data_IF_423324970065
#
_entry.id   IF_423324970065
#
_cell.length_a   1.000
_cell.length_b   1.000
_cell.length_c   1.000
_cell.angle_alpha   90.00
_cell.angle_beta   90.00
_cell.angle_gamma   90.00
#
_symmetry.space_group_name_H-M   'P 1'
#
loop_
_entity.id
_entity.type
_entity.pdbx_description
1 polymer ?
#
# COMPACT_ATOMS: atom_id res chain seq x y z
N UNK A 1 -2.77 -16.02 11.86
CA UNK A 1 -3.42 -16.40 10.65
C UNK A 1 -1.17 -16.20 9.84
N UNK A 2 -1.21 -17.37 9.84
CA UNK A 2 -0.01 -17.38 9.16
C UNK A 2 0.48 -16.82 8.05
N UNK A 3 1.15 -16.05 7.88
CA UNK A 3 1.63 -14.46 6.56
C UNK A 3 2.87 -15.50 6.82
N UNK A 4 2.70 -16.35 5.02
CA UNK A 4 3.78 -16.76 4.33
C UNK A 4 4.66 -15.69 3.79
N UNK A 5 5.91 -15.48 4.31
CA UNK A 5 6.62 -14.66 3.64
C UNK A 5 8.07 -14.99 2.73
N UNK A 6 8.15 -15.50 1.99
CA UNK A 6 9.16 -15.69 1.05
C UNK A 6 10.20 -14.98 1.12
N UNK A 7 11.23 -14.73 1.66
CA UNK A 7 12.54 -13.27 1.91
C UNK A 7 13.29 -13.82 0.29
N UNK A 8 13.09 -13.14 -0.31
CA UNK A 8 14.03 -13.13 -2.00
C UNK A 8 14.83 -11.85 -1.64
N UNK A 9 16.18 -12.71 -1.23
CA UNK A 9 17.94 -11.85 -0.93
C UNK A 9 18.24 -11.51 -1.98
N UNK A 10 18.70 -10.24 -2.58
CA UNK A 10 20.06 -9.92 -2.90
C UNK A 10 19.95 -8.63 -3.40
N UNK A 11 21.47 -8.27 -3.29
CA UNK A 11 22.21 -7.06 -3.55
C UNK A 11 21.87 -5.83 -4.74
N UNK A 12 21.51 -6.55 -5.98
CA UNK A 12 20.62 -5.70 -6.81
C UNK A 12 19.44 -6.39 -6.94
N UNK A 13 18.27 -5.20 -7.58
CA UNK A 13 17.06 -6.29 -7.67
C UNK A 13 17.35 -6.77 -9.27
N UNK A 14 17.73 -7.96 -9.25
CA UNK A 14 18.32 -8.65 -10.10
C UNK A 14 16.87 -9.27 -11.20
N UNK A 15 17.37 -8.94 -12.58
CA UNK A 15 16.29 -8.45 -13.29
C UNK A 15 15.54 -10.07 -13.65
N UNK A 16 16.19 -10.99 -13.04
CA UNK A 16 15.70 -12.64 -12.68
C UNK A 16 14.84 -12.65 -12.03
N UNK A 17 14.72 -11.87 -10.79
CA UNK A 17 13.32 -11.51 -9.62
C UNK A 17 12.32 -10.98 -10.29
N UNK A 18 12.50 -9.90 -10.78
CA UNK A 18 11.44 -8.74 -11.69
C UNK A 18 10.79 -9.79 -12.44
N UNK A 19 11.41 -10.51 -12.89
CA UNK A 19 10.26 -11.52 -13.97
C UNK A 19 9.71 -12.66 -13.76
N UNK A 20 9.83 -13.02 -12.38
CA UNK A 20 9.40 -14.16 -12.02
C UNK A 20 7.65 -13.12 -10.94
N UNK A 21 8.30 -11.42 -10.81
CA UNK A 21 6.85 -11.21 -9.95
C UNK A 21 5.26 -11.28 -10.81
N UNK A 22 4.43 -11.76 -10.54
CA UNK A 22 3.23 -11.71 -11.06
C UNK A 22 2.68 -10.24 -10.94
N UNK A 23 1.74 -10.03 -11.66
CA UNK A 23 1.24 -8.61 -12.37
C UNK A 23 0.22 -8.33 -10.97
N UNK A 24 -0.35 -9.38 -10.44
CA UNK A 24 -1.22 -9.66 -9.23
C UNK A 24 -0.53 -9.67 -7.91
N UNK A 25 0.74 -10.14 -7.96
CA UNK A 25 1.28 -10.06 -6.41
C UNK A 25 1.75 -9.11 -5.86
N UNK A 26 1.18 -9.26 -4.19
CA UNK A 26 1.32 -8.02 -3.73
C UNK A 26 2.76 -8.29 -2.71
N UNK A 27 3.37 -6.57 -2.95
CA UNK A 27 4.78 -6.60 -3.10
C UNK A 27 5.10 -5.81 -1.87
N UNK A 28 5.86 -6.30 -1.03
CA UNK A 28 6.44 -5.35 0.12
C UNK A 28 7.79 -5.30 -0.25
N UNK A 29 8.55 -4.13 -0.11
CA UNK A 29 9.93 -3.73 0.08
C UNK A 29 10.53 -2.91 1.27
N UNK A 30 11.69 -3.22 1.44
CA UNK A 30 12.21 -2.83 2.92
C UNK A 30 13.24 -3.29 2.83
N UNK A 31 13.92 -1.89 3.73
CA UNK A 31 15.37 -1.99 3.48
C UNK A 31 16.06 -2.21 4.53
N UNK A 32 17.58 -2.81 4.58
CA UNK A 32 17.47 -3.76 5.49
C UNK A 32 16.62 -4.91 6.56
N UNK A 33 17.63 -5.88 7.41
CA UNK A 33 17.08 -6.24 8.22
C UNK A 33 15.73 -7.83 7.89
N UNK A 34 15.54 -8.37 8.97
CA UNK A 34 14.25 -9.42 8.50
C UNK A 34 13.27 -8.85 8.72
N UNK A 35 12.09 -8.35 7.97
CA UNK A 35 10.38 -7.84 8.25
C UNK A 35 10.33 -8.04 9.04
N UNK A 36 9.84 -7.44 10.24
CA UNK A 36 9.17 -7.80 11.53
C UNK A 36 7.94 -7.18 11.22
N UNK A 37 6.65 -8.44 11.44
CA UNK A 37 5.34 -7.71 11.70
C UNK A 37 4.90 -6.92 12.77
N UNK A 38 4.46 -5.77 13.04
CA UNK A 38 3.51 -5.47 14.15
C UNK A 38 2.34 -5.32 13.79
N UNK A 39 1.75 -6.15 14.76
CA UNK A 39 0.02 -5.39 14.34
C UNK A 39 -0.37 -4.30 14.77
N UNK A 40 -0.30 -3.08 14.21
CA UNK A 40 -0.86 -1.63 14.18
C UNK A 40 -2.39 -2.18 14.93
N UNK A 41 -2.29 -1.81 15.97
CA UNK A 41 -3.57 -1.47 17.23
C UNK A 41 -4.53 -0.50 16.78
N UNK A 42 -5.78 -1.27 16.81
CA UNK A 42 -6.89 -0.31 15.96
C UNK A 42 -6.78 0.89 16.32
N UNK A 43 -6.83 0.78 18.27
CA UNK A 43 -6.40 2.48 18.80
C UNK A 43 -5.61 3.61 18.67
N UNK A 44 -4.31 2.84 17.51
CA UNK A 44 -2.91 3.47 16.95
C UNK A 44 -3.65 4.09 15.52
N UNK A 45 -4.48 3.45 15.17
CA UNK A 45 -4.70 4.46 13.86
C UNK A 45 -5.69 6.12 13.80
N UNK A 46 -5.66 6.98 13.06
CA UNK A 46 -5.69 7.97 13.01
C UNK A 46 -7.05 8.54 11.81
N UNK A 47 -7.17 9.75 12.34
CA UNK A 47 -8.17 10.42 11.16
C UNK A 47 -6.85 10.99 10.27
N UNK A 48 -6.82 10.29 8.88
CA UNK A 48 -5.22 11.06 8.48
C UNK A 48 -5.69 10.48 6.82
N UNK A 49 -4.84 10.70 6.04
CA UNK A 49 -5.01 10.48 4.04
C UNK A 49 -4.30 8.97 4.39
N UNK A 50 -3.73 8.37 4.89
CA UNK A 50 -2.77 7.16 4.98
C UNK A 50 -3.48 6.57 6.32
N UNK A 51 -3.52 4.92 6.17
CA UNK A 51 -3.76 3.73 7.41
C UNK A 51 -2.03 3.53 7.60
N UNK A 52 -2.25 3.27 9.19
CA UNK A 52 -0.86 3.21 9.90
C UNK A 52 -1.38 1.04 9.36
N UNK A 53 0.00 0.93 8.82
CA UNK A 53 -0.25 -0.42 8.75
C UNK A 53 1.38 -1.21 7.62
N UNK A 54 1.55 -1.90 7.16
CA UNK A 54 1.97 -3.11 6.12
C UNK A 54 1.27 -2.47 4.74
N UNK A 55 2.86 -1.72 4.16
CA UNK A 55 1.94 -0.95 3.08
C UNK A 55 2.46 -2.15 1.89
N UNK A 56 1.91 -2.53 0.48
CA UNK A 56 2.14 -3.01 -0.12
C UNK A 56 1.83 -2.81 -1.53
N UNK A 57 2.59 -2.89 -2.40
CA UNK A 57 2.07 -2.41 -3.88
C UNK A 57 1.53 -3.90 -5.22
N UNK A 58 1.25 -3.96 -6.41
CA UNK A 58 0.65 -4.69 -6.99
C UNK A 58 1.53 -4.88 -8.12
N UNK A 59 2.36 -6.35 -8.33
CA UNK A 59 3.66 -6.70 -9.52
C UNK A 59 4.95 -5.75 -9.36
N UNK A 60 5.36 -5.03 -10.23
CA UNK A 60 6.67 -4.40 -10.38
C UNK A 60 6.14 -2.63 -10.16
N UNK A 61 4.69 -2.41 -9.47
CA UNK A 61 4.37 -0.89 -9.11
C UNK A 61 5.54 0.02 -8.34
N UNK A 62 5.28 -0.53 -7.47
CA UNK A 62 6.25 -0.12 -6.35
C UNK A 62 7.86 0.29 -6.79
N UNK A 63 8.48 -0.88 -7.54
CA UNK A 63 9.61 -0.95 -8.19
C UNK A 63 10.17 0.33 -10.03
N UNK A 64 8.81 -0.22 -10.37
CA UNK A 64 9.32 0.89 -11.48
C UNK A 64 8.74 2.42 -10.85
N UNK A 65 7.77 2.83 -10.37
CA UNK A 65 7.58 4.23 -9.66
C UNK A 65 8.92 4.71 -8.65
N UNK A 66 9.84 3.94 -7.51
CA UNK A 66 11.54 4.17 -7.45
C UNK A 66 11.65 4.50 -8.79
N UNK A 67 12.35 3.26 -9.37
CA UNK A 67 13.37 3.82 -10.71
C UNK A 67 13.47 5.26 -11.07
N UNK A 68 11.90 5.03 -11.36
CA UNK A 68 11.52 6.40 -11.88
C UNK A 68 11.69 7.71 -11.45
N UNK A 69 11.34 8.26 -10.41
CA UNK A 69 11.08 9.56 -9.63
C UNK A 69 12.73 9.17 -9.14
N UNK A 70 13.26 8.41 -8.94
CA UNK A 70 14.46 8.55 -8.27
C UNK A 70 16.01 8.63 -8.92
N UNK A 71 15.71 8.66 -10.51
CA UNK A 71 16.80 8.49 -11.05
C UNK A 71 17.35 9.81 -11.16
N UNK A 72 18.25 9.36 -10.76
CA UNK A 72 19.55 10.63 -10.11
C UNK A 72 19.76 10.86 -8.83
N UNK A 73 19.19 10.34 -8.05
CA UNK A 73 19.45 10.89 -6.59
C UNK A 73 19.95 9.27 -6.01
N UNK A 74 21.48 9.34 -4.88
CA UNK A 74 21.51 8.12 -4.48
C UNK A 74 20.64 7.20 -3.98
N UNK A 75 19.14 7.04 -4.05
CA UNK A 75 18.25 6.40 -3.70
C UNK A 75 18.56 4.83 -4.74
N UNK A 76 19.72 4.49 -4.44
CA UNK A 76 19.90 2.92 -4.48
C UNK A 76 18.71 1.93 -4.30
N UNK A 77 17.91 1.17 -5.17
CA UNK A 77 17.21 0.18 -4.96
C UNK A 77 17.99 -0.99 -4.38
N UNK A 78 19.41 -0.21 -4.16
CA UNK A 78 20.73 -1.44 -3.59
C UNK A 78 20.00 -1.70 -2.02
N UNK A 79 20.51 -3.24 -1.50
CA UNK A 79 20.14 -3.66 -0.11
C UNK A 79 18.55 -3.83 0.09
N UNK A 80 17.52 -3.68 -0.69
CA UNK A 80 16.48 -4.03 -0.27
C UNK A 80 15.86 -5.49 -0.29
N UNK A 81 14.95 -6.20 0.80
CA UNK A 81 14.33 -7.02 0.61
C UNK A 81 12.95 -6.84 0.17
N UNK A 82 12.78 -7.99 -1.08
CA UNK A 82 11.43 -7.86 -1.42
C UNK A 82 10.44 -9.24 -0.70
N UNK A 83 9.46 -9.07 -0.22
CA UNK A 83 8.55 -9.85 0.39
C UNK A 83 6.90 -9.89 -0.25
N UNK A 84 7.21 -11.24 -1.21
CA UNK A 84 5.53 -11.59 -1.42
C UNK A 84 4.58 -11.75 -0.33
N UNK A 85 3.51 -11.03 -0.64
CA UNK A 85 2.98 -10.65 0.45
C UNK A 85 1.29 -11.37 0.46
N UNK A 86 0.87 -12.25 1.26
CA UNK A 86 -0.26 -13.17 1.36
C UNK A 86 -1.44 -12.34 2.31
N UNK A 87 -3.14 -12.30 1.73
CA UNK A 87 -3.93 -11.60 2.62
C UNK A 87 -4.89 -12.57 2.46
N UNK A 88 -5.84 -12.38 3.47
CA UNK A 88 -7.09 -12.70 3.64
C UNK A 88 -7.94 -12.13 3.11
N UNK A 89 -8.28 -11.61 1.28
CA UNK A 89 -9.22 -11.08 0.98
C UNK A 89 -10.76 -10.76 1.10
N UNK A 90 -10.85 -11.80 1.71
CA UNK A 90 -12.65 -11.47 2.36
C UNK A 90 -12.26 -10.65 3.66
N UNK A 91 -11.50 -9.91 3.85
CA UNK A 91 -10.67 -8.72 5.37
C UNK A 91 -10.62 -7.72 4.66
N UNK A 92 -10.13 -7.44 2.82
CA UNK A 92 -9.30 -6.57 2.93
C UNK A 92 -10.44 -5.62 1.86
N UNK A 93 -10.69 -4.55 2.01
CA UNK A 93 -11.89 -3.54 1.33
C UNK A 93 -10.90 -3.14 -0.06
N UNK A 94 -11.73 -3.53 -1.27
CA UNK A 94 -10.90 -2.67 -2.67
C UNK A 94 -11.67 -1.69 -2.94
N UNK A 95 -11.19 -0.15 -2.65
CA UNK A 95 -11.42 1.07 -3.17
C UNK A 95 -11.58 0.89 -4.96
N UNK A 96 -12.34 1.54 -5.34
CA UNK A 96 -12.18 1.63 -6.94
C UNK A 96 -13.60 2.66 -7.21
N UNK A 97 -13.39 3.23 -8.63
CA UNK A 97 -14.71 4.34 -8.64
C UNK A 97 -15.99 3.78 -8.63
N UNK A 98 -16.18 2.78 -8.35
CA UNK A 98 -17.58 2.49 -8.01
C UNK A 98 -18.10 2.70 -6.78
N UNK A 99 -17.27 2.62 -5.97
CA UNK A 99 -17.56 2.87 -4.25
C UNK A 99 -17.07 3.72 -3.25
N UNK A 100 -15.80 4.31 -4.00
CA UNK A 100 -15.57 5.36 -3.55
C UNK A 100 -16.32 6.71 -3.04
N UNK A 101 -17.15 6.17 -3.47
CA UNK A 101 -18.60 8.07 -2.63
C UNK A 101 -19.12 6.92 -1.75
N UNK A 102 -19.40 5.81 -1.61
CA UNK A 102 -19.77 5.31 -0.45
C UNK A 102 -19.04 5.07 1.19
N UNK A 103 -17.55 4.48 0.24
CA UNK A 103 -16.45 4.29 1.39
C UNK A 103 -15.99 6.26 2.01
N UNK A 104 -16.14 6.78 0.92
CA UNK A 104 -15.90 8.50 1.42
C UNK A 104 -17.25 8.86 2.49
N UNK A 105 -18.62 8.63 2.28
CA UNK A 105 -19.36 8.69 3.23
C UNK A 105 -19.71 7.95 4.48
N UNK A 106 -19.04 6.85 4.82
CA UNK A 106 -19.04 6.19 5.77
C UNK A 106 -17.73 6.70 6.30
N UNK A 107 -16.51 6.60 5.99
CA UNK A 107 -15.68 6.69 6.44
C UNK A 107 -14.93 8.32 6.59
N UNK A 108 -15.35 8.71 5.44
CA UNK A 108 -14.95 9.82 5.88
C UNK A 108 -14.76 11.41 6.40
N UNK A 109 -14.16 12.04 6.90
CA UNK A 109 -13.87 12.98 7.79
C UNK A 109 -13.69 14.66 7.01
N UNK A 110 -14.30 15.54 6.70
CA UNK A 110 -14.34 16.84 5.93
C UNK A 110 -13.20 17.54 6.56
N UNK A 111 -12.29 18.51 6.17
CA UNK A 111 -11.35 19.14 7.07
C UNK A 111 -11.40 20.74 6.93
N UNK A 112 -11.46 21.50 7.81
CA UNK A 112 -11.51 22.97 7.69
C UNK A 112 -11.61 23.66 6.06
N UNK A 113 -10.58 22.94 5.56
CA UNK A 113 -9.75 23.24 4.34
C UNK A 113 -10.55 22.65 3.12
N UNK A 114 -11.66 22.20 3.19
CA UNK A 114 -12.72 21.44 1.84
C UNK A 114 -11.51 20.27 1.35
N UNK A 115 -10.81 19.68 2.13
CA UNK A 115 -10.54 18.61 1.85
C UNK A 115 -11.05 17.27 3.13
N UNK A 116 -10.25 15.98 2.33
CA UNK A 116 -11.01 14.87 3.01
C UNK A 116 -9.83 14.04 3.73
N UNK A 117 -10.28 13.32 4.32
CA UNK A 117 -9.27 12.26 5.39
C UNK A 117 -10.26 11.29 5.82
N UNK A 118 -9.80 10.46 6.40
CA UNK A 118 -10.65 8.99 6.94
C UNK A 118 -10.18 8.88 7.74
N UNK A 119 -11.27 7.86 8.81
CA UNK A 119 -11.34 7.88 9.62
C UNK A 119 -10.21 6.38 9.86
N UNK A 120 -9.73 6.17 10.22
CA UNK A 120 -8.99 4.95 9.42
C UNK A 120 -9.30 4.18 10.66
N UNK A 121 -9.05 4.62 12.37
CA UNK A 121 -9.99 3.73 13.19
C UNK A 121 -11.51 3.15 13.18
N UNK A 122 -12.34 3.93 12.57
CA UNK A 122 -13.32 3.34 11.94
C UNK A 122 -13.53 1.81 10.96
N UNK A 123 -12.18 2.91 9.44
CA UNK A 123 -11.98 1.45 8.71
C UNK A 123 -11.44 0.37 9.43
N UNK A 124 -10.65 0.52 10.28
CA UNK A 124 -9.87 -1.10 10.97
C UNK A 124 -10.91 -1.90 12.05
N UNK A 125 -11.93 -1.28 12.59
CA UNK A 125 -12.57 -1.60 13.01
C UNK A 125 -13.48 -2.86 12.34
N UNK A 126 -13.70 -2.38 11.32
CA UNK A 126 -14.75 -3.45 9.45
C UNK A 126 -13.82 -4.21 8.73
N UNK A 127 -12.14 -3.57 8.46
CA UNK A 127 -11.55 -4.91 7.58
C UNK A 127 -9.99 -4.71 8.48
N UNK A 128 -10.00 -5.53 7.83
CA UNK A 128 -8.56 -6.01 8.31
C UNK A 128 -7.11 -5.28 7.24
N UNK A 129 -7.53 -4.51 6.44
CA UNK A 129 -6.95 -3.85 4.97
C UNK A 129 -7.95 -3.26 4.08
N UNK A 130 -6.63 -2.05 3.30
CA UNK A 130 -7.63 -1.71 2.44
C UNK A 130 -6.74 -1.70 0.83
N UNK A 131 -7.25 -1.69 -0.40
CA UNK A 131 -6.36 -1.66 -1.36
C UNK A 131 -7.22 -0.98 -2.41
N UNK A 132 -6.08 -0.41 -3.06
CA UNK A 132 -6.61 0.67 -4.15
C UNK A 132 -5.99 -0.35 -5.72
N UNK A 133 -6.37 -0.76 -6.73
CA UNK A 133 -6.12 -1.40 -7.54
C UNK A 133 -6.03 -0.40 -9.07
N UNK A 134 -6.82 0.19 -9.35
CA UNK A 134 -6.88 1.36 -10.10
C UNK A 134 -5.23 2.39 -9.59
N UNK A 135 -5.11 3.05 -10.82
CA UNK A 135 -4.41 4.34 -10.75
C UNK A 135 -4.97 5.31 -9.29
N UNK A 136 -4.44 5.60 -8.20
CA UNK A 136 -5.18 6.40 -7.32
C UNK A 136 -5.83 7.65 -8.16
N UNK A 137 -4.76 8.40 -8.76
CA UNK A 137 -5.08 9.65 -9.59
C UNK A 137 -6.75 9.33 -10.36
N UNK A 138 -7.43 8.26 -10.60
CA UNK A 138 -8.43 7.98 -11.56
C UNK A 138 -9.30 8.32 -10.42
N UNK A 139 -9.27 8.18 -9.52
CA UNK A 139 -10.44 8.69 -8.20
C UNK A 139 -10.92 9.59 -7.91
N UNK A 140 -12.16 10.27 -7.49
CA UNK A 140 -12.74 11.77 -7.80
C UNK A 140 -11.72 12.35 -7.02
N UNK A 141 -11.78 11.65 -4.79
CA UNK A 141 -11.23 12.59 -4.22
C UNK A 141 -9.59 12.59 -4.79
N UNK A 142 -9.25 13.45 -5.32
CA UNK A 142 -7.89 13.34 -5.82
C UNK A 142 -6.97 13.85 -5.04
N UNK A 143 -6.79 14.98 -4.16
CA UNK A 143 -6.08 14.80 -2.79
C UNK A 143 -5.79 13.87 -2.13
N UNK A 144 -6.71 13.53 -1.73
CA UNK A 144 -6.43 12.12 -0.49
C UNK A 144 -5.92 11.06 -1.19
N UNK A 145 -6.41 10.33 -2.81
CA UNK A 145 -5.34 9.48 -3.14
C UNK A 145 -4.62 10.08 -4.25
N UNK A 146 -4.12 10.98 -4.14
CA UNK A 146 -2.76 11.82 -4.70
C UNK A 146 -1.70 11.19 -3.67
N UNK A 147 -1.82 10.96 -2.48
CA UNK A 147 -0.70 10.53 -1.64
C UNK A 147 -0.61 9.08 -1.50
N UNK A 148 -1.53 8.60 -2.15
CA UNK A 148 -0.88 6.85 -2.62
C UNK A 148 -0.05 5.93 -3.45
N UNK A 149 -0.31 7.76 -4.54
CA UNK A 149 0.70 7.44 -5.71
C UNK A 149 0.94 6.89 -6.94
N UNK A 150 0.89 5.07 -6.24
CA UNK A 150 0.55 4.25 -7.15
C UNK A 150 -0.64 2.91 -6.44
N UNK A 151 -1.05 1.82 -7.44
CA UNK A 151 -1.38 1.41 -7.08
C UNK A 151 -1.12 0.65 -5.45
N UNK A 152 -1.87 -0.17 -4.77
CA UNK A 152 -1.35 -0.27 -3.94
C UNK A 152 -2.32 -0.35 -2.62
N UNK A 153 -1.50 -1.20 -1.43
CA UNK A 153 -2.85 -1.09 -0.13
C UNK A 153 -1.94 -1.65 1.25
N UNK A 154 -2.80 -1.31 2.45
CA UNK A 154 -2.29 -1.72 3.37
C UNK A 154 -2.77 -2.42 4.57
#
# INVERSE_FOLDING_TARGET
MKHLIKKILKEEIDKSLISRIGTNDKIHISKGGDLKFKNVPINEQEIHFKPKGLWFSFGTEWIDFVTREYRGNNYSIQNVNVYDIETNDSKILTIGMENESLFLETYGIENDSDSMNVDWKKVASDWSGVEILINPRELNERWLWSTWDIPSGC
#
